data_IF_862956396258
#
_entry.id   IF_862956396258
#
_cell.length_a   1.000
_cell.length_b   1.000
_cell.length_c   1.000
_cell.angle_alpha   90.00
_cell.angle_beta   90.00
_cell.angle_gamma   90.00
#
_symmetry.space_group_name_H-M   'P 1'
#
loop_
_entity.id
_entity.type
_entity.pdbx_description
1 polymer ?
#
# COMPACT_ATOMS: atom_id res chain seq x y z
N UNK A 1 23.80 -7.89 6.98
CA UNK A 1 22.24 -7.87 7.23
C UNK A 1 21.22 -8.38 8.82
N UNK A 2 20.83 -7.31 9.47
CA UNK A 2 20.54 -7.72 11.04
C UNK A 2 19.35 -7.72 10.82
N UNK A 3 18.42 -8.31 11.44
CA UNK A 3 16.72 -8.17 11.35
C UNK A 3 15.69 -7.08 10.88
N UNK A 4 16.86 -5.42 10.68
CA UNK A 4 16.35 -4.22 10.31
C UNK A 4 17.64 -3.96 9.86
N UNK A 5 17.05 -2.77 8.84
CA UNK A 5 18.22 -2.04 8.36
C UNK A 5 18.70 -1.20 9.25
N UNK A 6 20.48 -1.09 9.30
CA UNK A 6 20.97 -0.25 9.70
C UNK A 6 21.62 0.47 8.78
N UNK A 7 21.47 1.99 9.72
CA UNK A 7 22.45 3.24 8.87
C UNK A 7 23.27 3.68 9.51
N UNK A 8 24.30 3.91 8.75
CA UNK A 8 25.22 4.54 9.57
C UNK A 8 25.61 6.24 9.86
N UNK A 9 25.90 6.11 11.06
CA UNK A 9 25.45 7.47 11.68
C UNK A 9 25.87 8.90 10.01
N UNK A 10 24.31 9.64 10.75
CA UNK A 10 24.25 10.72 9.90
C UNK A 10 23.63 10.62 8.68
N UNK A 11 23.07 8.94 8.57
CA UNK A 11 22.43 9.00 7.10
C UNK A 11 20.37 9.11 7.21
N UNK A 12 20.51 8.79 9.01
CA UNK A 12 18.63 8.36 8.87
C UNK A 12 18.42 10.04 9.23
N UNK A 13 19.25 10.66 9.60
CA UNK A 13 19.37 12.43 9.74
C UNK A 13 19.29 13.16 8.38
N UNK A 14 19.86 12.92 7.65
CA UNK A 14 19.78 13.70 5.99
C UNK A 14 18.65 12.62 5.41
N UNK A 15 18.37 11.53 5.08
CA UNK A 15 17.61 11.04 4.53
C UNK A 15 16.53 9.95 4.93
N UNK A 16 16.50 10.21 6.11
CA UNK A 16 15.48 9.54 6.76
C UNK A 16 13.79 9.95 6.31
N UNK A 17 13.70 11.16 5.76
CA UNK A 17 12.30 11.46 5.24
C UNK A 17 12.15 10.87 3.97
N UNK A 18 13.15 10.73 3.45
CA UNK A 18 13.22 10.24 1.76
C UNK A 18 12.68 8.49 1.74
N UNK A 19 12.45 8.07 3.26
CA UNK A 19 12.29 6.48 2.89
C UNK A 19 10.77 6.44 3.29
N UNK A 20 10.36 7.32 3.50
CA UNK A 20 8.86 6.97 3.39
C UNK A 20 8.05 8.21 1.90
N UNK A 21 8.69 9.26 1.35
CA UNK A 21 8.60 10.08 0.27
C UNK A 21 8.15 9.08 -0.93
N UNK A 22 6.94 9.39 -1.25
CA UNK A 22 6.64 8.45 -2.53
C UNK A 22 7.26 8.87 -4.23
N UNK A 23 7.78 8.25 -4.61
CA UNK A 23 8.38 8.00 -6.05
C UNK A 23 7.27 8.31 -7.53
N UNK A 24 6.65 9.46 -7.78
CA UNK A 24 6.00 9.15 -8.83
C UNK A 24 4.35 8.35 -8.25
N UNK A 25 4.26 7.19 -9.43
CA UNK A 25 3.22 6.05 -8.65
C UNK A 25 3.94 4.94 -7.84
N UNK A 26 5.38 4.89 -7.21
CA UNK A 26 5.79 4.12 -6.46
C UNK A 26 5.76 4.56 -5.00
N UNK A 27 5.21 3.95 -4.30
CA UNK A 27 4.72 3.90 -2.68
C UNK A 27 5.45 3.14 -1.67
N UNK A 28 6.02 3.30 -0.40
CA UNK A 28 7.03 2.80 0.34
C UNK A 28 6.35 2.05 1.56
N UNK A 29 6.43 0.99 1.21
CA UNK A 29 6.13 0.28 2.74
C UNK A 29 7.43 -0.56 3.12
N UNK A 30 7.18 -1.25 5.07
CA UNK A 30 8.36 -2.09 4.84
C UNK A 30 8.71 -0.99 6.60
N UNK A 31 8.62 -2.08 7.32
CA UNK A 31 8.88 -1.43 8.69
C UNK A 31 9.73 -0.49 8.62
N UNK A 32 10.72 -0.08 8.30
CA UNK A 32 11.78 0.79 7.94
C UNK A 32 11.26 2.01 8.02
N UNK A 33 10.21 2.54 6.85
CA UNK A 33 9.53 3.16 7.11
C UNK A 33 8.85 3.40 7.58
N UNK A 34 8.22 3.00 9.04
CA UNK A 34 7.32 3.26 10.09
C UNK A 34 7.62 4.25 10.72
N UNK A 35 7.02 5.14 11.46
CA UNK A 35 6.90 6.30 12.05
C UNK A 35 7.09 5.77 13.59
N UNK A 36 6.26 4.66 13.88
CA UNK A 36 5.88 3.85 15.00
C UNK A 36 7.10 2.37 15.26
N UNK A 37 7.50 1.85 15.93
CA UNK A 37 7.81 0.32 15.93
C UNK A 37 8.42 0.00 15.08
N UNK A 38 9.35 0.35 14.24
CA UNK A 38 10.77 0.38 13.40
C UNK A 38 11.14 -0.90 13.55
N UNK A 39 10.97 -2.19 12.63
CA UNK A 39 11.42 -3.34 13.01
C UNK A 39 10.78 -4.63 13.60
N UNK A 40 9.42 -3.37 13.95
CA UNK A 40 8.43 -4.77 14.41
C UNK A 40 7.34 -5.23 13.75
N UNK A 41 6.41 -6.15 13.93
CA UNK A 41 5.12 -6.53 13.06
C UNK A 41 4.17 -5.35 12.51
N UNK A 42 3.95 -4.49 14.01
CA UNK A 42 3.28 -3.16 13.91
C UNK A 42 3.60 -2.03 12.87
N UNK A 43 4.73 -1.88 13.21
CA UNK A 43 5.46 -1.17 12.20
C UNK A 43 4.94 -1.29 10.77
N UNK A 44 5.64 -2.35 10.50
CA UNK A 44 5.45 -3.38 9.17
C UNK A 44 3.74 -2.94 8.69
N UNK A 45 2.92 -3.09 9.80
CA UNK A 45 1.53 -3.19 9.50
C UNK A 45 0.93 -1.26 9.30
N UNK A 46 1.28 -0.43 9.77
CA UNK A 46 1.56 0.74 10.03
C UNK A 46 1.44 1.29 8.72
N UNK A 47 3.24 0.97 8.14
CA UNK A 47 4.09 1.57 7.19
C UNK A 47 3.10 1.18 5.52
N UNK A 48 2.51 -0.38 5.72
CA UNK A 48 1.62 -1.11 4.72
C UNK A 48 0.26 -0.23 4.63
N UNK A 49 -0.19 0.06 5.55
CA UNK A 49 -1.83 0.63 5.69
C UNK A 49 -1.28 2.21 4.57
N UNK A 50 -0.18 2.79 5.54
CA UNK A 50 -0.34 4.23 4.72
C UNK A 50 0.03 4.34 3.64
N UNK A 51 0.64 2.95 2.74
CA UNK A 51 1.32 2.99 1.62
C UNK A 51 0.29 2.72 0.41
N UNK A 52 -0.96 1.75 1.28
CA UNK A 52 -1.54 1.28 0.26
C UNK A 52 -3.12 2.44 0.42
N UNK A 53 -3.06 3.45 1.47
CA UNK A 53 -3.65 4.79 1.26
C UNK A 53 -3.09 5.51 0.36
N UNK A 54 -2.21 5.69 0.22
CA UNK A 54 -1.04 6.59 -0.51
C UNK A 54 -1.60 6.17 -1.75
N UNK A 55 -1.48 4.94 -2.34
CA UNK A 55 -1.49 4.67 -3.90
C UNK A 55 -3.39 4.51 -3.85
N UNK A 56 -4.27 4.41 -3.86
CA UNK A 56 -5.41 4.40 -3.65
C UNK A 56 -5.89 5.67 -3.68
N UNK A 57 -4.93 6.98 -3.17
CA UNK A 57 -5.70 8.03 -2.94
C UNK A 57 -4.73 8.71 -4.38
N UNK A 58 -3.83 8.09 -5.29
CA UNK A 58 -3.40 8.60 -6.09
C UNK A 58 -3.71 7.89 -7.51
N UNK A 59 -4.58 7.20 -7.26
CA UNK A 59 -5.52 6.52 -8.56
C UNK A 59 -6.72 6.96 -8.29
N UNK A 60 -7.25 7.26 -7.29
CA UNK A 60 -8.73 8.45 -7.10
C UNK A 60 -8.20 9.87 -8.07
N UNK A 61 -7.28 10.72 -7.87
CA UNK A 61 -6.43 11.72 -8.69
C UNK A 61 -6.59 11.03 -9.71
N UNK A 62 -5.89 10.17 -10.67
CA UNK A 62 -5.84 9.94 -11.95
C UNK A 62 -7.21 9.61 -12.38
N UNK A 63 -8.33 9.17 -12.18
CA UNK A 63 -9.64 8.60 -12.68
C UNK A 63 -9.97 10.20 -12.98
N UNK A 64 -10.22 11.08 -12.04
CA UNK A 64 -10.59 12.29 -12.47
C UNK A 64 -10.09 13.09 -13.56
N UNK A 65 -8.98 12.71 -14.40
CA UNK A 65 -8.12 13.43 -15.15
C UNK A 65 -8.83 12.81 -16.73
N UNK A 66 -9.30 13.17 -17.82
CA UNK A 66 -9.75 12.41 -19.18
C UNK A 66 -8.68 11.90 -19.28
N UNK A 67 -9.04 10.51 -19.24
CA UNK A 67 -7.28 9.61 -19.55
C UNK A 67 -7.73 9.56 -21.29
N UNK A 68 -6.53 9.81 -22.07
CA UNK A 68 -6.25 9.45 -23.28
C UNK A 68 -6.24 8.01 -23.09
N UNK A 69 -7.30 7.18 -23.92
CA UNK A 69 -7.45 5.68 -23.79
C UNK A 69 -5.99 5.51 -24.46
N UNK A 70 -4.70 5.10 -24.08
CA UNK A 70 -3.89 4.28 -24.40
C UNK A 70 -3.97 2.56 -24.49
N UNK A 71 -5.48 2.32 -25.57
CA UNK A 71 -4.82 0.48 -26.13
C UNK A 71 -4.59 -0.22 -25.24
N UNK A 72 -4.59 -1.43 -24.56
CA UNK A 72 -4.81 -2.63 -24.16
C UNK A 72 -4.29 -3.39 -22.71
N UNK A 73 -5.39 -3.61 -22.42
CA UNK A 73 -5.62 -4.93 -21.07
C UNK A 73 -7.12 -4.09 -20.78
N UNK A 74 -8.01 -5.31 -21.83
CA UNK A 74 -9.16 -5.45 -21.54
C UNK A 74 -9.69 -6.52 -19.99
N UNK A 75 -9.64 -6.29 -19.19
CA UNK A 75 -9.94 -7.10 -18.15
C UNK A 75 -11.19 -6.88 -17.76
N UNK A 76 -12.03 -7.83 -18.90
CA UNK A 76 -13.77 -7.01 -18.40
C UNK A 76 -14.54 -7.20 -17.30
N UNK A 77 -15.17 -6.68 -16.99
CA UNK A 77 -16.34 -6.87 -15.88
C UNK A 77 -16.82 -8.21 -15.64
N UNK A 78 -16.26 -8.70 -14.10
CA UNK A 78 -17.54 -9.29 -13.24
C UNK A 78 -17.07 -8.63 -12.06
N UNK A 79 -18.43 -7.70 -11.82
CA UNK A 79 -19.27 -7.98 -10.67
C UNK A 79 -18.43 -8.32 -9.41
N UNK A 80 -18.78 -6.93 -8.28
CA UNK A 80 -18.49 -7.62 -6.88
C UNK A 80 -19.45 -8.86 -6.83
N UNK A 81 -19.28 -9.50 -5.35
CA UNK A 81 -20.41 -9.12 -4.21
C UNK A 81 -19.29 -8.78 -3.33
N UNK A 82 -19.33 -7.76 -2.53
CA UNK A 82 -19.73 -7.46 -1.49
C UNK A 82 -21.18 -7.83 -1.10
N UNK A 83 -21.57 -8.35 0.05
CA UNK A 83 -22.35 -9.12 0.69
C UNK A 83 -22.86 -10.33 0.27
N UNK A 84 -21.77 -11.83 0.60
CA UNK A 84 -22.11 -13.05 0.34
C UNK A 84 -21.47 -13.91 1.22
N UNK A 85 -21.11 -13.24 2.43
CA UNK A 85 -21.29 -13.89 3.72
C UNK A 85 -21.20 -14.70 4.51
N UNK A 86 -23.18 -14.79 4.16
CA UNK A 86 -23.68 -15.45 5.44
C UNK A 86 -25.24 -16.38 4.97
N UNK A 87 -24.83 -16.66 4.08
CA UNK A 87 -26.70 -17.16 3.64
C UNK A 87 -25.57 -18.66 3.37
N UNK A 88 -24.98 -19.64 3.22
CA UNK A 88 -24.43 -21.00 2.81
C UNK A 88 -24.90 -21.86 3.74
N UNK A 89 -25.10 -21.39 5.30
CA UNK A 89 -24.85 -22.62 6.36
C UNK A 89 -26.60 -22.87 6.78
N UNK A 90 -27.70 -22.85 5.53
CA UNK A 90 -28.89 -23.34 5.81
C UNK A 90 -29.35 -24.46 4.77
N UNK A 91 -28.01 -25.40 4.20
CA UNK A 91 -28.70 -27.05 3.62
C UNK A 91 -27.71 -28.02 4.18
N UNK A 92 -27.45 -27.94 5.19
CA UNK A 92 -26.80 -29.25 6.07
C UNK A 92 -26.91 -29.20 7.58
N UNK A 93 -28.79 -29.08 8.04
CA UNK A 93 -29.31 -29.58 9.15
C UNK A 93 -30.55 -29.48 8.63
#
# INVERSE_FOLDING_TARGET
GGPVAYAAPGVLTKLGPALATPVGNIFFAGTESAEYWVGFIDGALGAGVRSAQQAIAALVRAEGSPRKESSGAKLSSSSQPQVAFASCFSRYL
#
